data_IF_617321831016
#
_entry.id   IF_617321831016
#
_cell.length_a   1.000
_cell.length_b   1.000
_cell.length_c   1.000
_cell.angle_alpha   90.00
_cell.angle_beta   90.00
_cell.angle_gamma   90.00
#
_symmetry.space_group_name_H-M   'P 1'
#
loop_
_entity.id
_entity.type
_entity.pdbx_description
1 polymer ?
#
# COMPACT_ATOMS: atom_id res chain seq x y z
N UNK A 1 -1.14 -0.89 2.90
CA UNK A 1 -1.73 -1.09 3.48
C UNK A 1 -3.16 -1.22 4.25
N UNK A 2 -3.66 -1.59 4.77
CA UNK A 2 -5.10 -1.77 5.12
C UNK A 2 -5.30 -0.18 5.89
N UNK A 3 -4.82 0.52 6.38
CA UNK A 3 -4.91 1.60 7.25
C UNK A 3 -5.54 1.33 8.28
N UNK A 4 -5.46 0.33 8.94
CA UNK A 4 -6.34 -0.35 10.35
C UNK A 4 -5.88 0.77 11.38
N UNK A 5 -5.51 1.64 11.68
CA UNK A 5 -4.93 1.97 12.74
C UNK A 5 -4.68 3.23 12.53
N UNK A 6 -5.98 4.06 13.07
CA UNK A 6 -6.26 5.64 13.06
C UNK A 6 -5.02 6.59 13.39
N UNK A 7 -4.72 6.33 14.43
CA UNK A 7 -3.44 6.78 15.44
C UNK A 7 -2.14 6.50 14.07
N UNK A 8 -1.78 5.39 13.63
CA UNK A 8 -0.67 5.36 13.41
C UNK A 8 -0.35 6.71 11.62
N UNK A 9 -2.02 6.29 11.22
CA UNK A 9 -1.88 7.06 9.91
C UNK A 9 -2.28 8.42 10.18
N UNK A 10 -2.50 8.63 11.43
CA UNK A 10 -2.59 10.22 11.23
C UNK A 10 -1.35 10.89 11.89
N UNK A 11 -0.84 10.29 12.73
CA UNK A 11 0.69 10.34 13.17
C UNK A 11 1.51 10.27 11.95
N UNK A 12 1.49 9.54 10.47
CA UNK A 12 2.22 9.34 9.30
C UNK A 12 1.74 11.05 8.75
N UNK A 13 0.49 11.66 8.28
CA UNK A 13 0.16 12.21 7.49
C UNK A 13 0.53 13.38 8.17
N UNK A 14 0.50 13.51 9.61
CA UNK A 14 1.12 15.00 10.14
C UNK A 14 2.72 15.22 9.92
N UNK A 15 3.66 14.17 9.66
CA UNK A 15 4.42 13.47 9.53
C UNK A 15 5.04 14.58 7.98
N UNK A 16 4.52 13.81 7.30
CA UNK A 16 4.52 14.32 5.50
C UNK A 16 3.65 15.72 5.48
N UNK A 17 2.94 16.24 5.77
CA UNK A 17 2.79 17.57 5.97
C UNK A 17 3.90 18.56 6.53
N UNK A 18 4.20 18.13 7.68
CA UNK A 18 5.32 19.30 8.46
C UNK A 18 6.67 18.78 7.55
N UNK A 19 6.58 18.04 6.84
CA UNK A 19 7.79 18.03 5.39
C UNK A 19 7.81 18.52 4.12
N UNK A 20 6.54 18.76 4.35
CA UNK A 20 5.60 20.25 3.09
C UNK A 20 4.63 19.76 2.10
N UNK A 21 4.67 17.80 2.58
CA UNK A 21 3.73 17.57 1.21
C UNK A 21 2.39 17.71 1.40
N UNK A 22 1.90 17.70 0.75
CA UNK A 22 -0.22 17.69 0.81
C UNK A 22 -0.35 16.02 0.27
N UNK A 23 -0.92 15.61 1.61
CA UNK A 23 -1.27 13.87 1.69
C UNK A 23 -2.70 13.82 1.33
N UNK A 24 -3.14 13.13 1.02
CA UNK A 24 -4.59 12.35 0.25
C UNK A 24 -4.95 11.77 0.82
N UNK A 25 -6.25 10.94 0.95
CA UNK A 25 -6.51 9.80 1.37
C UNK A 25 -7.59 9.35 0.39
N UNK A 26 -7.13 7.96 -0.32
CA UNK A 26 -7.85 7.56 -1.06
C UNK A 26 -8.28 6.49 -0.75
N UNK A 27 -10.01 5.98 0.18
CA UNK A 27 -10.62 4.85 1.26
C UNK A 27 -11.43 3.79 0.21
N UNK A 28 -10.95 3.14 -0.89
CA UNK A 28 -11.22 2.40 -1.05
C UNK A 28 -12.45 1.38 -0.19
N UNK A 29 -13.44 1.07 -0.48
CA UNK A 29 -14.51 -0.10 0.63
C UNK A 29 -14.90 -0.73 -0.14
N UNK A 30 -15.22 -1.89 0.43
CA UNK A 30 -16.36 -2.77 0.29
C UNK A 30 -17.48 -3.94 1.13
N UNK A 31 -18.27 -4.20 0.30
CA UNK A 31 -19.52 -4.76 1.93
C UNK A 31 -18.52 -5.86 2.25
N UNK A 32 -19.56 -7.05 3.22
CA UNK A 32 -18.15 -7.80 3.78
C UNK A 32 -18.93 -9.21 2.82
N UNK A 33 -19.44 -9.06 2.31
CA UNK A 33 -20.32 -10.46 1.78
C UNK A 33 -19.00 -10.63 0.22
N UNK A 34 -18.85 -9.57 -0.13
CA UNK A 34 -17.70 -9.65 -1.35
C UNK A 34 -16.82 -8.95 -0.86
N UNK A 35 -15.73 -9.18 0.72
CA UNK A 35 -15.04 -8.97 1.04
C UNK A 35 -14.61 -10.63 1.29
N UNK A 36 -15.48 -11.36 1.49
CA UNK A 36 -15.15 -12.85 1.82
C UNK A 36 -15.24 -14.09 0.44
N UNK A 37 -16.12 -13.27 -0.28
CA UNK A 37 -15.93 -13.92 -1.73
C UNK A 37 -14.55 -13.74 -2.38
N UNK A 38 -14.17 -12.38 -2.57
CA UNK A 38 -12.49 -12.14 -2.79
C UNK A 38 -11.70 -13.02 -2.59
N UNK A 39 -11.75 -13.17 -0.84
CA UNK A 39 -11.01 -13.79 -0.04
C UNK A 39 -10.79 -15.36 -1.00
N UNK A 40 -11.87 -16.11 -0.85
CA UNK A 40 -12.09 -17.25 -1.15
C UNK A 40 -11.98 -17.55 -2.90
N UNK A 41 -12.52 -16.58 -3.15
CA UNK A 41 -11.82 -16.47 -5.10
C UNK A 41 -10.35 -16.91 -5.49
N UNK A 42 -9.92 -15.55 -4.63
CA UNK A 42 -8.72 -15.39 -4.65
C UNK A 42 -7.60 -16.89 -4.32
N UNK A 43 -7.93 -17.76 -3.64
CA UNK A 43 -7.93 -19.06 -3.19
C UNK A 43 -7.92 -19.94 -4.18
N UNK A 44 -8.98 -19.85 -4.47
CA UNK A 44 -9.26 -20.98 -5.63
C UNK A 44 -8.31 -21.00 -6.66
N UNK A 45 -8.22 -19.52 -7.19
CA UNK A 45 -7.90 -18.94 -9.08
C UNK A 45 -6.30 -19.24 -8.53
N UNK A 46 -6.21 -19.49 -7.18
CA UNK A 46 -4.02 -19.69 -7.36
C UNK A 46 -3.92 -21.29 -6.79
N UNK A 47 -4.99 -22.12 -6.84
CA UNK A 47 -4.85 -23.39 -7.30
C UNK A 47 -4.38 -23.57 -5.47
N UNK A 48 -5.04 -23.42 -3.97
CA UNK A 48 -4.58 -23.14 -2.84
C UNK A 48 -3.04 -22.61 -2.48
N UNK A 49 -2.78 -22.14 -3.65
CA UNK A 49 -1.24 -21.22 -3.62
C UNK A 49 -1.14 -20.14 -2.97
N UNK A 50 -2.09 -19.25 -2.84
CA UNK A 50 -2.18 -18.24 -2.38
C UNK A 50 -3.37 -18.20 -1.10
N UNK A 51 -3.03 -17.12 -0.12
CA UNK A 51 -3.10 -17.08 1.52
C UNK A 51 -4.98 -17.03 1.82
N UNK A 52 -5.34 -17.99 2.19
CA UNK A 52 -6.79 -18.21 2.54
C UNK A 52 -6.68 -17.49 3.75
N UNK A 53 -7.54 -16.13 3.82
CA UNK A 53 -7.40 -15.69 5.10
C UNK A 53 -9.13 -16.58 6.03
N UNK A 54 -9.14 -16.94 7.19
CA UNK A 54 -10.35 -17.66 8.00
C UNK A 54 -11.46 -16.44 8.02
N UNK A 55 -12.60 -16.70 7.69
CA UNK A 55 -13.88 -15.88 7.37
C UNK A 55 -13.59 -14.80 9.11
N UNK A 56 -13.33 -15.22 10.01
CA UNK A 56 -13.32 -14.63 11.39
C UNK A 56 -11.97 -13.45 11.26
N UNK A 57 -10.88 -13.51 10.57
CA UNK A 57 -10.11 -12.21 10.53
C UNK A 57 -10.07 -11.37 9.45
N UNK A 58 -11.30 -12.46 8.56
CA UNK A 58 -11.77 -10.85 7.12
C UNK A 58 -13.02 -10.59 8.21
N UNK A 59 -13.81 -10.78 8.63
CA UNK A 59 -14.59 -9.90 8.97
C UNK A 59 -13.91 -8.75 10.32
N UNK A 60 -13.30 -9.65 11.13
CA UNK A 60 -12.25 -8.47 12.54
C UNK A 60 -11.87 -7.32 11.64
N UNK A 61 -10.80 -8.08 10.71
CA UNK A 61 -10.37 -6.68 10.11
C UNK A 61 -10.96 -5.85 8.58
N UNK A 62 -12.42 -6.13 8.31
CA UNK A 62 -13.79 -5.70 7.52
C UNK A 62 -14.13 -4.47 8.49
N UNK A 63 -14.51 -5.09 10.03
CA UNK A 63 -15.01 -4.47 11.00
C UNK A 63 -14.13 -3.24 11.46
N UNK A 64 -12.97 -3.76 11.87
CA UNK A 64 -12.17 -2.54 11.86
C UNK A 64 -11.67 -0.90 11.00
N UNK A 65 -11.92 -1.96 9.55
CA UNK A 65 -11.19 -0.47 8.48
C UNK A 65 -12.77 0.31 8.27
N UNK A 66 -13.77 -0.77 8.60
CA UNK A 66 -15.48 0.06 7.79
C UNK A 66 -15.42 1.14 9.31
N UNK A 67 -15.17 0.51 10.51
CA UNK A 67 -15.08 2.33 11.21
C UNK A 67 -14.08 3.32 11.57
N UNK A 68 -13.21 2.54 10.64
CA UNK A 68 -12.25 4.12 10.33
C UNK A 68 -12.70 5.01 9.41
N UNK A 69 -13.80 4.77 8.78
CA UNK A 69 -14.34 5.77 7.68
C UNK A 69 -14.15 6.68 8.46
N UNK A 70 -15.25 7.61 8.98
CA UNK A 70 -15.38 8.47 9.76
C UNK A 70 -14.20 9.43 10.08
N UNK A 71 -13.20 8.63 11.16
CA UNK A 71 -12.03 9.24 11.78
C UNK A 71 -11.13 9.58 10.28
N UNK A 72 -10.49 8.57 9.50
CA UNK A 72 -10.37 9.33 8.13
C UNK A 72 -10.78 10.58 7.73
N UNK A 73 -12.15 10.34 7.26
CA UNK A 73 -12.86 11.74 6.75
C UNK A 73 -12.42 12.87 7.34
N UNK A 74 -12.53 12.77 8.97
CA UNK A 74 -12.03 14.25 9.96
C UNK A 74 -10.68 14.63 10.07
N UNK A 75 -10.03 13.78 9.43
CA UNK A 75 -8.37 13.77 9.40
C UNK A 75 -7.67 14.13 8.12
N UNK A 76 -8.33 13.68 7.27
CA UNK A 76 -8.02 14.13 5.63
C UNK A 76 -9.02 15.52 4.98
N UNK A 77 -10.04 15.81 5.46
CA UNK A 77 -11.19 16.33 5.07
C UNK A 77 -11.14 16.45 3.77
N UNK A 78 -11.03 17.73 3.25
CA UNK A 78 -11.45 17.86 1.45
C UNK A 78 -10.55 16.33 1.10
N UNK A 79 -9.14 16.53 1.75
CA UNK A 79 -8.55 15.05 1.02
C UNK A 79 -8.59 13.54 1.08
N UNK A 80 -9.99 13.83 1.91
CA UNK A 80 -10.66 12.60 1.75
C UNK A 80 -11.49 12.00 0.26
N UNK A 81 -11.32 10.96 -0.10
CA UNK A 81 -11.78 10.67 -1.08
C UNK A 81 -12.42 8.90 -1.09
N UNK A 82 -13.22 8.40 -0.89
CA UNK A 82 -14.30 7.27 -0.98
C UNK A 82 -14.95 6.79 -1.73
N UNK A 83 -14.49 5.51 -2.43
CA UNK A 83 -14.76 5.18 -3.76
C UNK A 83 -14.98 3.16 -3.14
N UNK A 84 -16.32 3.32 -3.53
CA UNK A 84 -16.79 1.49 -3.54
C UNK A 84 -16.14 0.91 -4.40
N UNK A 85 -15.30 -0.90 -3.95
CA UNK A 85 -14.90 -1.68 -4.94
C UNK A 85 -15.96 -2.04 -5.74
N UNK A 86 -16.77 -1.67 -6.38
CA UNK A 86 -17.73 -2.65 -7.29
C UNK A 86 -17.24 -1.94 -8.95
N UNK A 87 -17.33 -3.36 -9.76
CA UNK A 87 -16.83 -3.39 -11.26
C UNK A 87 -17.53 -2.07 -11.82
N UNK A 88 -18.35 -1.27 -11.14
CA UNK A 88 -18.77 0.20 -12.12
C UNK A 88 -18.03 1.40 -11.37
N UNK A 89 -17.68 1.15 -10.20
CA UNK A 89 -17.27 2.31 -9.53
C UNK A 89 -15.91 2.08 -9.74
N UNK A 90 -15.03 1.11 -10.15
CA UNK A 90 -13.49 1.17 -10.75
C UNK A 90 -13.17 1.42 -11.94
N UNK A 91 -14.46 1.87 -12.28
CA UNK A 91 -13.56 2.56 -14.17
C UNK A 91 -14.02 4.13 -13.92
N UNK A 92 -14.61 4.84 -12.83
CA UNK A 92 -14.60 5.84 -12.35
C UNK A 92 -13.55 6.12 -11.53
N UNK A 93 -12.88 5.04 -11.24
CA UNK A 93 -11.54 5.63 -10.24
C UNK A 93 -10.53 6.12 -11.01
N UNK A 94 -10.23 6.38 -12.13
CA UNK A 94 -9.10 6.93 -13.20
C UNK A 94 -10.08 8.21 -13.05
N UNK A 95 -10.83 8.68 -13.49
CA UNK A 95 -11.48 9.87 -13.14
C UNK A 95 -11.15 10.53 -12.00
N UNK A 96 -11.26 9.83 -10.95
CA UNK A 96 -11.56 10.54 -9.74
C UNK A 96 -10.08 10.93 -9.48
N UNK A 97 -9.39 9.90 -9.75
CA UNK A 97 -7.80 10.02 -9.00
C UNK A 97 -7.03 11.06 -10.08
N UNK A 98 -7.55 11.36 -11.47
CA UNK A 98 -7.16 12.68 -12.13
C UNK A 98 -7.68 13.73 -11.98
N UNK A 99 -9.03 13.86 -11.83
CA UNK A 99 -9.42 15.01 -10.98
C UNK A 99 -8.37 15.41 -9.60
N UNK A 100 -8.58 14.54 -8.59
CA UNK A 100 -7.77 14.89 -7.30
C UNK A 100 -6.34 15.67 -7.83
N UNK A 101 -5.83 14.63 -8.65
CA UNK A 101 -4.14 14.65 -8.95
C UNK A 101 -4.00 15.78 -10.12
N UNK A 102 -4.47 16.28 -10.84
CA UNK A 102 -4.65 16.97 -12.18
C UNK A 102 -3.92 18.43 -11.47
N UNK A 103 -4.47 19.12 -10.47
CA UNK A 103 -4.56 20.29 -9.92
C UNK A 103 -2.93 20.19 -9.26
N UNK A 104 -2.20 18.94 -8.88
CA UNK A 104 -0.51 18.77 -8.18
C UNK A 104 0.34 18.30 -9.71
N UNK A 105 -0.49 18.07 -10.64
CA UNK A 105 0.91 18.12 -12.19
C UNK A 105 1.46 18.93 -12.29
N UNK A 106 2.73 18.60 -12.33
CA UNK A 106 3.37 19.70 -12.10
C UNK A 106 3.49 20.30 -13.89
N UNK A 107 3.12 21.92 -14.06
CA UNK A 107 2.48 22.71 -14.91
C UNK A 107 3.51 22.88 -15.51
N UNK A 108 4.57 22.89 -15.40
CA UNK A 108 6.20 22.52 -16.55
C UNK A 108 7.01 21.66 -15.72
N UNK A 109 7.20 20.42 -15.95
CA UNK A 109 8.43 19.62 -15.85
C UNK A 109 9.52 20.16 -17.16
N UNK A 110 9.94 21.13 -16.56
CA UNK A 110 11.39 21.59 -17.28
C UNK A 110 11.77 20.32 -18.08
N UNK A 111 11.88 19.64 -19.15
CA UNK A 111 12.65 18.47 -19.21
C UNK A 111 14.08 18.18 -18.79
N UNK A 112 13.69 17.42 -18.05
CA UNK A 112 15.15 17.45 -17.16
C UNK A 112 16.39 16.95 -17.72
N UNK A 113 17.53 18.14 -17.22
CA UNK A 113 18.48 17.73 -18.08
C UNK A 113 19.74 16.58 -18.37
N UNK A 114 20.33 16.65 -18.98
CA UNK A 114 20.71 15.30 -19.42
C UNK A 114 21.64 14.66 -18.01
N UNK A 115 22.06 15.67 -17.19
CA UNK A 115 23.04 15.52 -15.54
C UNK A 115 22.37 15.22 -14.76
N UNK A 116 20.86 15.69 -14.42
CA UNK A 116 19.53 15.30 -13.59
C UNK A 116 18.69 13.55 -14.13
N UNK A 117 18.72 13.64 -15.47
CA UNK A 117 18.62 12.20 -15.97
C UNK A 117 19.40 11.13 -15.55
N UNK A 118 21.21 11.17 -15.98
CA UNK A 118 21.82 10.60 -15.57
C UNK A 118 22.45 10.42 -13.55
N UNK A 119 21.63 11.24 -13.34
CA UNK A 119 21.66 11.55 -11.50
C UNK A 119 20.76 10.84 -10.75
N UNK A 120 19.49 10.60 -11.96
CA UNK A 120 18.56 10.09 -11.45
C UNK A 120 18.73 8.29 -12.20
N UNK A 121 18.74 7.97 -12.59
CA UNK A 121 19.38 6.34 -13.33
C UNK A 121 20.68 6.07 -12.16
N UNK A 122 21.74 6.70 -12.22
CA UNK A 122 22.78 6.16 -11.24
C UNK A 122 22.56 6.07 -9.75
N UNK A 123 20.89 6.85 -9.20
CA UNK A 123 20.42 6.52 -7.96
C UNK A 123 19.77 5.39 -8.06
N UNK A 124 19.34 5.14 -9.08
CA UNK A 124 18.21 3.73 -9.08
C UNK A 124 18.89 3.04 -9.30
N UNK A 125 20.03 2.50 -9.71
CA UNK A 125 21.00 1.87 -10.22
C UNK A 125 21.23 1.45 -8.55
N UNK A 126 22.30 1.94 -8.42
CA UNK A 126 22.84 2.18 -6.31
C UNK A 126 21.67 1.81 -5.77
N UNK A 127 20.26 2.32 -5.86
CA UNK A 127 19.55 1.70 -4.66
C UNK A 127 19.03 -0.16 -5.60
N UNK A 128 18.73 -0.18 -6.51
CA UNK A 128 19.14 -1.60 -6.89
C UNK A 128 20.37 -2.68 -6.45
N UNK A 129 21.41 -2.37 -6.92
CA UNK A 129 22.27 -2.77 -6.13
C UNK A 129 22.57 -3.14 -4.70
N UNK A 130 21.93 -2.23 -3.97
CA UNK A 130 21.61 -2.61 -2.55
C UNK A 130 20.68 -3.39 -2.18
N UNK A 131 19.58 -3.24 -3.14
CA UNK A 131 18.25 -4.52 -2.71
C UNK A 131 19.18 -5.70 -3.37
N UNK A 132 20.05 -5.89 -4.03
CA UNK A 132 20.57 -6.91 -5.01
C UNK A 132 21.61 -8.12 -3.87
N UNK A 133 22.48 -6.70 -3.03
CA UNK A 133 23.10 -7.14 -1.96
C UNK A 133 22.53 -7.64 -0.51
N UNK A 134 21.73 -6.70 -0.28
CA UNK A 134 20.78 -7.27 1.14
C UNK A 134 19.78 -8.71 0.39
N UNK A 135 19.57 -9.08 -1.08
CA UNK A 135 18.89 -10.46 -1.23
C UNK A 135 19.67 -11.10 -1.05
N UNK A 136 20.97 -10.85 -1.68
CA UNK A 136 22.51 -12.01 -1.63
C UNK A 136 22.86 -12.22 0.03
N UNK A 137 22.58 -11.26 0.86
CA UNK A 137 23.10 -11.40 2.31
C UNK A 137 22.77 -13.26 2.81
N UNK A 138 24.17 -13.74 3.25
CA UNK A 138 23.71 -15.12 4.00
C UNK A 138 22.86 -15.09 5.17
N UNK A 139 22.75 -13.36 5.74
CA UNK A 139 21.43 -13.67 6.69
C UNK A 139 20.18 -13.59 6.40
N UNK A 140 20.17 -12.90 4.97
CA UNK A 140 18.37 -12.94 4.72
C UNK A 140 18.47 -14.45 3.74
N UNK A 141 19.09 -15.28 3.13
CA UNK A 141 19.18 -16.04 2.78
C UNK A 141 19.62 -17.21 3.96
N UNK A 142 20.09 -16.97 4.91
CA UNK A 142 19.48 -18.46 5.90
C UNK A 142 18.00 -18.64 6.61
N UNK A 143 17.65 -16.72 6.25
CA UNK A 143 15.92 -16.34 6.71
C UNK A 143 15.25 -17.57 6.13
N UNK A 144 15.02 -17.43 5.12
CA UNK A 144 14.29 -18.16 3.88
C UNK A 144 14.77 -19.42 3.50
N UNK A 145 16.16 -19.92 4.13
CA UNK A 145 16.02 -21.23 3.74
C UNK A 145 16.03 -22.29 5.49
N UNK A 146 15.80 -21.72 6.46
CA UNK A 146 15.33 -22.31 7.47
C UNK A 146 14.06 -21.67 8.51
N UNK A 147 13.23 -21.35 7.30
CA UNK A 147 12.32 -21.10 7.64
C UNK A 147 10.73 -21.97 7.64
N UNK A 148 10.23 -22.39 8.12
CA UNK A 148 9.39 -23.54 8.00
C UNK A 148 7.98 -23.44 7.26
N UNK A 149 7.72 -21.81 7.25
CA UNK A 149 6.47 -21.04 6.43
C UNK A 149 6.99 -20.40 5.34
N UNK A 150 6.31 -19.53 4.50
CA UNK A 150 6.45 -18.66 4.17
C UNK A 150 5.92 -17.36 4.71
N UNK A 151 5.09 -17.54 5.52
CA UNK A 151 4.59 -16.58 6.59
C UNK A 151 5.55 -16.12 7.66
N UNK A 152 6.04 -17.18 7.84
CA UNK A 152 7.31 -16.95 9.29
C UNK A 152 8.67 -16.06 8.50
N UNK A 153 8.82 -17.20 7.09
CA UNK A 153 10.14 -15.94 6.60
C UNK A 153 9.58 -14.68 6.21
N UNK A 154 8.31 -14.12 6.08
CA UNK A 154 7.80 -13.08 5.49
C UNK A 154 8.09 -12.23 6.89
N UNK A 155 7.86 -12.53 8.14
CA UNK A 155 7.41 -12.34 9.34
C UNK A 155 9.05 -11.75 10.01
N UNK A 156 9.68 -13.02 9.96
CA UNK A 156 11.17 -12.19 10.33
C UNK A 156 11.99 -11.58 9.08
N UNK A 157 11.65 -11.60 8.10
CA UNK A 157 12.43 -10.65 6.89
C UNK A 157 11.95 -8.64 7.29
N UNK A 158 10.59 -8.78 7.53
CA UNK A 158 9.81 -7.99 7.96
C UNK A 158 10.82 -7.09 9.18
N UNK A 159 11.12 -8.02 10.33
CA UNK A 159 11.68 -7.55 11.39
C UNK A 159 13.38 -7.19 11.44
N UNK A 160 13.77 -8.09 10.32
CA UNK A 160 14.96 -7.57 9.95
C UNK A 160 15.12 -6.48 9.37
N UNK A 161 14.16 -6.04 8.22
CA UNK A 161 14.58 -4.74 7.71
C UNK A 161 13.44 -3.38 8.15
N UNK A 162 13.04 -4.27 9.85
CA UNK A 162 12.48 -2.90 10.80
C UNK A 162 11.19 -2.46 9.82
N UNK A 163 10.59 -3.16 8.97
CA UNK A 163 9.25 -2.52 8.20
C UNK A 163 8.22 -3.22 8.74
#
# INVERSE_FOLDING_TARGET
GTAASVKQTTELNNQLKEAGYEVFMLYVYTDLERSLKQNQDRFERSGGKDRSLQPAIVMSTWNSVTKNFEPYQQVFGKNFVSVANTGEAMNDLEQIITKYLDPYKPQNTKPKTDKEKIRSRAKKEQINQEIQDLLNSDHLQNIIKHSVSKDEAQTQISNFLNI
#
